data_IF_599057345038
#
_entry.id   IF_599057345038
#
_cell.length_a   1.000
_cell.length_b   1.000
_cell.length_c   1.000
_cell.angle_alpha   90.00
_cell.angle_beta   90.00
_cell.angle_gamma   90.00
#
_symmetry.space_group_name_H-M   'P 1'
#
loop_
_entity.id
_entity.type
_entity.pdbx_description
1 polymer ?
#
# COMPACT_ATOMS: atom_id res chain seq x y z
N UNK A 1 -72.35 -18.16 -14.89
CA UNK A 1 -70.74 -18.44 -15.79
C UNK A 1 -71.01 -16.50 -15.47
N UNK A 2 -71.27 -15.42 -14.82
CA UNK A 2 -70.76 -14.12 -14.67
C UNK A 2 -70.74 -13.54 -13.10
N UNK A 3 -71.26 -14.75 -12.13
CA UNK A 3 -70.94 -14.15 -10.66
C UNK A 3 -69.29 -14.91 -10.29
N UNK A 4 -68.93 -15.81 -10.65
CA UNK A 4 -67.80 -16.40 -10.91
C UNK A 4 -66.59 -15.48 -11.36
N UNK A 5 -66.81 -15.12 -12.22
CA UNK A 5 -65.93 -13.90 -13.13
C UNK A 5 -65.62 -12.72 -12.10
N UNK A 6 -66.61 -12.60 -11.73
CA UNK A 6 -66.37 -11.07 -10.66
C UNK A 6 -66.05 -11.43 -9.01
N UNK A 7 -65.83 -12.79 -8.54
CA UNK A 7 -65.00 -13.40 -7.69
C UNK A 7 -63.66 -13.15 -7.97
N UNK A 8 -63.18 -13.69 -8.97
CA UNK A 8 -61.70 -13.39 -9.75
C UNK A 8 -61.06 -12.22 -10.06
N UNK A 9 -62.13 -11.23 -10.15
CA UNK A 9 -61.67 -10.14 -10.47
C UNK A 9 -61.43 -9.08 -9.28
N UNK A 10 -62.10 -9.11 -8.03
CA UNK A 10 -61.79 -8.82 -6.84
C UNK A 10 -60.70 -9.16 -5.86
N UNK A 11 -60.02 -10.39 -5.88
CA UNK A 11 -59.18 -11.32 -5.58
C UNK A 11 -57.29 -11.05 -5.60
N UNK A 12 -57.36 -10.42 -7.41
CA UNK A 12 -56.59 -9.87 -7.91
C UNK A 12 -56.09 -8.11 -7.09
N UNK A 13 -56.96 -7.29 -7.00
CA UNK A 13 -57.01 -6.26 -6.12
C UNK A 13 -56.42 -5.71 -4.83
N UNK A 14 -56.43 -7.11 -4.16
CA UNK A 14 -55.95 -6.74 -2.81
C UNK A 14 -54.78 -7.76 -1.93
N UNK A 15 -54.14 -7.82 -3.14
CA UNK A 15 -52.30 -8.07 -2.47
C UNK A 15 -51.41 -7.82 -2.89
N UNK A 16 -51.03 -6.58 -3.14
CA UNK A 16 -50.12 -5.64 -2.90
C UNK A 16 -49.90 -4.75 -1.76
N UNK A 17 -49.40 -6.49 -0.87
CA UNK A 17 -48.76 -6.41 0.53
C UNK A 17 -47.42 -6.19 -0.03
N UNK A 18 -46.29 -5.15 0.39
CA UNK A 18 -45.06 -4.78 -0.05
C UNK A 18 -44.57 -5.98 0.17
N UNK A 19 -43.20 -6.17 -0.55
CA UNK A 19 -42.52 -6.58 -0.02
C UNK A 19 -41.75 -5.40 0.78
N UNK A 20 -42.24 -5.58 2.07
CA UNK A 20 -41.35 -4.51 2.95
C UNK A 20 -39.67 -5.15 2.49
N UNK A 21 -39.40 -4.33 2.32
CA UNK A 21 -37.85 -4.44 1.82
C UNK A 21 -37.43 -3.66 3.27
N UNK A 22 -36.96 -4.69 4.00
CA UNK A 22 -36.59 -5.14 5.11
C UNK A 22 -35.10 -4.44 4.43
N UNK A 23 -35.47 -2.89 5.70
CA UNK A 23 -34.62 -1.83 5.50
C UNK A 23 -33.39 -2.57 6.48
N UNK A 24 -32.68 -3.62 5.77
CA UNK A 24 -31.26 -3.71 7.38
C UNK A 24 -30.69 -2.92 7.16
N UNK A 25 -31.10 -1.81 7.93
CA UNK A 25 -30.55 -0.95 9.09
C UNK A 25 -29.40 -1.84 9.30
N UNK A 26 -28.47 -1.97 8.74
CA UNK A 26 -26.89 -1.89 9.60
C UNK A 26 -26.39 -0.89 9.70
N UNK A 27 -26.84 0.14 10.89
CA UNK A 27 -26.32 1.12 10.61
C UNK A 27 -24.76 0.61 11.29
N UNK A 28 -24.28 0.76 10.74
CA UNK A 28 -22.73 0.60 10.85
C UNK A 28 -22.58 1.58 12.01
N UNK A 29 -21.96 1.00 12.77
CA UNK A 29 -21.76 0.99 14.55
C UNK A 29 -20.38 2.07 13.88
N UNK A 30 -20.80 3.22 14.06
CA UNK A 30 -19.86 4.41 13.69
C UNK A 30 -18.79 4.25 14.54
N UNK A 31 -18.29 3.46 14.70
CA UNK A 31 -17.19 2.90 15.31
C UNK A 31 -16.03 4.24 15.22
N UNK A 32 -15.55 5.09 15.75
CA UNK A 32 -14.57 6.62 15.24
C UNK A 32 -13.59 6.24 14.92
N UNK A 33 -13.57 6.67 13.63
CA UNK A 33 -12.91 6.63 12.48
C UNK A 33 -11.17 6.64 12.53
N UNK A 34 -10.93 7.75 14.08
CA UNK A 34 -9.44 7.72 14.61
C UNK A 34 -9.12 6.66 15.10
N UNK A 35 -10.14 5.91 15.45
CA UNK A 35 -9.67 4.74 16.65
C UNK A 35 -9.78 3.35 15.35
N UNK A 36 -10.69 3.38 14.46
CA UNK A 36 -10.65 2.38 13.64
C UNK A 36 -9.72 2.12 12.20
N UNK A 37 -8.99 3.64 11.86
CA UNK A 37 -7.85 3.45 10.92
C UNK A 37 -6.96 3.07 11.41
N UNK A 38 -6.32 3.20 12.77
CA UNK A 38 -5.19 2.42 13.05
C UNK A 38 -5.43 1.40 13.48
N UNK A 39 -6.47 0.36 13.82
CA UNK A 39 -6.64 -0.51 14.40
C UNK A 39 -6.66 -2.01 12.85
N UNK A 40 -7.49 -0.79 11.61
CA UNK A 40 -7.08 -1.78 10.55
C UNK A 40 -6.20 -1.80 9.67
N UNK A 41 -5.00 -0.47 9.74
CA UNK A 41 -3.87 -0.88 9.49
C UNK A 41 -2.74 -2.02 10.51
N UNK A 42 -3.15 -1.79 11.45
CA UNK A 42 -2.50 -3.07 12.01
C UNK A 42 -3.27 -4.52 11.48
N UNK A 43 -4.41 -4.61 11.49
CA UNK A 43 -4.67 -6.10 11.29
C UNK A 43 -4.18 -6.13 9.79
N UNK A 44 -4.15 -5.27 8.97
CA UNK A 44 -3.85 -5.24 7.07
C UNK A 44 -2.24 -6.02 7.67
N UNK A 45 -1.40 -4.78 8.75
CA UNK A 45 -0.05 -5.53 8.35
C UNK A 45 0.11 -6.69 9.23
N UNK A 46 -0.75 -7.46 10.01
CA UNK A 46 0.16 -8.30 11.20
C UNK A 46 -0.98 -9.63 11.21
N UNK A 47 -2.24 -9.44 11.11
CA UNK A 47 -3.42 -10.28 11.03
C UNK A 47 -2.88 -11.53 10.45
N UNK A 48 -3.23 -12.85 11.01
CA UNK A 48 -2.52 -14.09 10.08
C UNK A 48 -3.37 -14.54 9.16
N UNK A 49 -5.01 -14.44 9.50
CA UNK A 49 -5.69 -14.73 8.51
C UNK A 49 -5.92 -13.74 7.60
N UNK A 50 -5.61 -13.82 6.30
CA UNK A 50 -5.69 -13.20 4.82
C UNK A 50 -7.23 -12.55 4.57
N UNK A 51 -8.25 -13.51 5.03
CA UNK A 51 -9.54 -12.66 4.84
C UNK A 51 -9.87 -10.98 5.65
N UNK A 52 -9.18 -11.55 6.39
CA UNK A 52 -9.31 -9.88 7.74
C UNK A 52 -8.17 -9.35 6.82
N UNK A 53 -6.87 -9.65 6.70
CA UNK A 53 -6.56 -8.65 5.72
C UNK A 53 -7.19 -8.04 4.37
N UNK A 54 -7.86 -8.58 3.51
CA UNK A 54 -8.27 -8.30 2.88
C UNK A 54 -9.46 -7.84 3.19
N UNK A 55 -10.26 -7.60 4.01
CA UNK A 55 -11.69 -7.19 4.05
C UNK A 55 -10.90 -5.72 4.83
N UNK A 56 -9.84 -5.66 6.02
CA UNK A 56 -9.47 -4.69 6.71
C UNK A 56 -9.08 -3.57 5.44
N UNK A 57 -8.12 -4.10 3.93
CA UNK A 57 -7.51 -3.13 3.26
C UNK A 57 -8.66 -2.72 2.41
N UNK A 58 -9.99 -3.40 2.07
CA UNK A 58 -10.83 -3.08 1.51
C UNK A 58 -11.79 -1.74 2.31
N UNK A 59 -11.81 -2.17 3.76
CA UNK A 59 -12.39 -1.20 5.17
C UNK A 59 -11.71 0.37 4.46
N UNK A 60 -10.49 0.27 4.76
CA UNK A 60 -9.51 1.32 4.81
C UNK A 60 -9.88 1.99 3.46
N UNK A 61 -10.73 1.88 2.50
CA UNK A 61 -11.09 2.51 1.39
C UNK A 61 -12.11 3.43 1.67
N UNK A 62 -13.16 3.37 2.49
CA UNK A 62 -14.44 4.30 2.95
C UNK A 62 -13.70 5.55 3.66
N UNK A 63 -12.71 5.54 4.20
CA UNK A 63 -12.02 6.59 4.89
C UNK A 63 -11.40 7.97 3.76
N UNK A 64 -11.74 9.22 4.53
CA UNK A 64 -10.95 9.89 4.10
C UNK A 64 -9.54 10.46 3.95
N UNK A 65 -9.18 9.72 2.50
CA UNK A 65 -7.03 9.89 2.60
C UNK A 65 -6.42 11.21 2.70
N UNK A 66 -7.57 12.57 2.64
CA UNK A 66 -6.53 13.45 3.00
C UNK A 66 -6.67 13.60 4.68
N UNK A 67 -7.77 13.06 5.67
CA UNK A 67 -7.57 13.32 7.10
C UNK A 67 -6.57 12.13 7.67
N UNK A 68 -6.26 10.52 6.60
CA UNK A 68 -5.44 9.73 7.27
C UNK A 68 -4.54 9.54 5.96
N UNK A 69 -3.46 10.39 6.02
CA UNK A 69 -2.61 10.43 5.22
C UNK A 69 -1.65 8.87 5.00
N UNK A 70 -1.73 7.91 6.43
CA UNK A 70 -0.98 7.13 6.07
C UNK A 70 -1.25 6.15 5.97
N UNK A 71 -2.83 5.59 5.60
CA UNK A 71 -3.67 4.50 4.61
C UNK A 71 -2.86 4.30 3.00
N UNK A 72 -2.27 5.70 2.24
CA UNK A 72 -2.06 5.21 1.35
C UNK A 72 -0.44 4.27 1.41
N UNK A 73 0.31 4.82 1.92
CA UNK A 73 2.09 4.18 2.11
C UNK A 73 1.86 2.66 3.01
N UNK A 74 0.54 2.57 3.58
CA UNK A 74 0.70 0.93 3.92
C UNK A 74 -0.57 0.03 2.80
N UNK A 75 -1.74 0.44 2.01
CA UNK A 75 -2.16 0.15 1.25
C UNK A 75 -1.16 -0.53 -0.19
N UNK A 76 0.29 0.27 -0.16
CA UNK A 76 1.14 0.70 -1.48
C UNK A 76 2.10 -0.51 -0.84
N UNK A 77 2.75 -0.83 0.80
CA UNK A 77 3.27 -2.16 0.75
C UNK A 77 2.57 -2.85 0.97
N UNK A 78 1.49 -3.02 1.44
CA UNK A 78 0.60 -4.17 0.80
C UNK A 78 0.17 -4.76 -0.41
N UNK A 79 0.28 -3.93 -1.43
CA UNK A 79 0.12 -4.17 -2.42
C UNK A 79 1.62 -4.66 -3.27
N UNK A 80 2.82 -4.34 -2.38
CA UNK A 80 3.80 -4.90 -2.90
C UNK A 80 4.22 -6.18 -2.28
N UNK A 81 4.33 -6.14 -0.92
CA UNK A 81 4.90 -7.16 -0.44
C UNK A 81 4.07 -8.22 0.54
N UNK A 82 2.69 -8.01 0.49
CA UNK A 82 1.99 -9.11 0.89
C UNK A 82 2.01 -10.53 0.56
N UNK A 83 2.40 -11.63 1.30
CA UNK A 83 2.36 -12.81 0.92
C UNK A 83 1.35 -13.18 -0.18
N UNK A 84 0.11 -13.19 0.26
CA UNK A 84 -1.40 -13.46 -0.27
C UNK A 84 -1.74 -12.75 -1.68
N UNK A 85 -2.08 -13.16 -2.76
CA UNK A 85 -2.25 -11.90 -4.26
C UNK A 85 -3.66 -11.43 -3.74
N UNK A 86 -4.52 -12.56 -3.46
CA UNK A 86 -6.09 -11.91 -2.58
C UNK A 86 -6.42 -10.40 -2.24
N UNK A 87 -5.34 -10.05 -1.01
CA UNK A 87 -4.98 -9.42 -0.12
C UNK A 87 -4.16 -8.50 -1.04
N UNK A 88 -3.19 -8.30 -1.73
CA UNK A 88 -2.61 -7.41 -3.02
C UNK A 88 -4.08 -6.88 -4.07
N UNK A 89 -4.78 -7.66 -4.40
CA UNK A 89 -6.18 -7.26 -4.97
C UNK A 89 -6.55 -6.21 -4.48
N UNK A 90 -7.16 -6.76 -2.95
CA UNK A 90 -7.85 -5.67 -2.08
C UNK A 90 -7.33 -4.26 -2.18
N UNK A 91 -5.89 -4.46 -1.78
CA UNK A 91 -5.11 -3.40 -1.78
C UNK A 91 -5.08 -2.34 -3.05
N UNK A 92 -4.97 -3.02 -3.87
CA UNK A 92 -4.94 -2.11 -5.55
C UNK A 92 -6.30 -1.89 -5.98
N UNK A 93 -7.57 -2.51 -5.38
CA UNK A 93 -8.88 -2.04 -5.54
C UNK A 93 -9.16 -0.61 -4.85
N UNK A 94 -8.90 -0.63 -3.46
CA UNK A 94 -8.53 0.48 -2.44
C UNK A 94 -7.75 1.67 -3.36
N UNK A 95 -6.15 1.63 -3.69
CA UNK A 95 -5.74 2.19 -3.88
C UNK A 95 -6.47 2.50 -5.37
N UNK A 96 -7.22 2.37 -6.24
CA UNK A 96 -7.46 2.95 -7.72
C UNK A 96 -8.92 3.96 -7.37
N UNK A 97 -9.48 4.12 -6.03
CA UNK A 97 -10.40 4.81 -5.46
C UNK A 97 -10.08 5.68 -4.89
N UNK A 98 -9.06 5.73 -4.29
CA UNK A 98 -8.70 6.69 -3.74
C UNK A 98 -8.37 8.06 -4.32
N UNK A 99 -8.72 9.18 -3.41
CA UNK A 99 -8.81 10.81 -4.07
C UNK A 99 -8.34 11.23 -2.53
N UNK A 100 -7.89 12.71 -2.89
CA UNK A 100 -6.74 12.71 -4.13
C UNK A 100 -5.84 11.40 -5.30
N UNK A 101 -5.47 12.10 -5.75
CA UNK A 101 -4.34 10.76 -6.75
C UNK A 101 -3.76 11.50 -6.08
N UNK A 102 -2.42 10.65 -5.66
CA UNK A 102 -1.17 10.75 -5.49
C UNK A 102 -0.27 9.71 -6.41
N UNK A 103 0.70 10.01 -6.61
CA UNK A 103 1.53 9.47 -7.59
C UNK A 103 2.52 8.14 -6.89
N UNK A 104 2.69 8.40 -5.45
CA UNK A 104 2.79 7.24 -4.83
C UNK A 104 2.03 5.64 -5.13
N UNK A 105 0.67 6.14 -5.25
CA UNK A 105 -0.37 4.56 -5.48
C UNK A 105 -0.02 4.18 -7.26
N UNK A 106 0.12 5.80 -8.05
CA UNK A 106 0.39 5.21 -9.31
C UNK A 106 1.58 4.18 -9.77
N UNK A 107 2.68 4.92 -9.03
CA UNK A 107 3.82 4.24 -9.01
C UNK A 107 3.65 2.72 -8.62
N UNK A 108 2.88 2.51 -7.80
CA UNK A 108 3.32 1.35 -7.05
C UNK A 108 2.07 0.38 -7.80
N UNK A 109 1.21 0.94 -8.18
CA UNK A 109 0.62 0.11 -9.42
C UNK A 109 1.59 -0.21 -11.34
N UNK A 110 2.41 0.54 -11.05
CA UNK A 110 3.13 0.26 -12.20
C UNK A 110 4.05 -0.84 -12.12
N UNK A 111 4.42 -0.34 -10.29
CA UNK A 111 5.43 -2.00 -10.48
C UNK A 111 4.91 -3.21 -10.60
N UNK A 112 3.08 -3.36 -9.71
CA UNK A 112 2.81 -4.46 -9.49
C UNK A 112 2.20 -4.72 -10.67
N UNK A 113 1.86 -3.89 -11.95
CA UNK A 113 1.72 -4.18 -13.32
C UNK A 113 2.48 -5.28 -13.98
N UNK A 114 4.24 -4.67 -13.70
CA UNK A 114 5.09 -5.54 -14.55
C UNK A 114 6.04 -6.28 -13.43
N UNK A 115 5.91 -6.69 -12.29
CA UNK A 115 6.85 -7.27 -10.91
C UNK A 115 6.13 -8.13 -10.71
N UNK A 116 4.77 -7.66 -10.46
CA UNK A 116 3.66 -9.13 -9.45
C UNK A 116 4.04 -10.30 -10.09
N UNK A 117 4.42 -11.56 -8.68
CA UNK A 117 4.50 -13.28 -9.92
C UNK A 117 2.86 -13.25 -9.92
N UNK A 118 1.72 -12.83 -9.73
CA UNK A 118 0.75 -13.59 -9.97
C UNK A 118 -0.06 -12.73 -11.18
N UNK A 119 -0.19 -13.61 -12.56
CA UNK A 119 -0.45 -12.86 -13.78
C UNK A 119 -1.80 -12.10 -13.55
N UNK A 120 -2.80 -12.42 -12.10
CA UNK A 120 -3.92 -11.77 -12.37
C UNK A 120 -4.19 -10.38 -11.79
N UNK A 121 -2.91 -10.47 -10.76
CA UNK A 121 -2.71 -9.28 -9.86
C UNK A 121 -1.91 -8.11 -10.86
N UNK A 122 -1.05 -8.61 -12.37
CA UNK A 122 -0.60 -7.62 -13.11
C UNK A 122 -1.40 -7.28 -14.48
N UNK A 123 -2.44 -8.31 -14.88
CA UNK A 123 -3.54 -7.89 -15.62
C UNK A 123 -4.49 -6.48 -14.66
N UNK A 124 -4.70 -7.10 -13.20
CA UNK A 124 -5.71 -5.91 -12.58
C UNK A 124 -4.95 -4.42 -12.35
N UNK A 125 -3.88 -4.50 -12.51
CA UNK A 125 -3.39 -3.52 -12.14
C UNK A 125 -2.80 -2.70 -13.21
N UNK A 126 -2.30 -3.37 -14.47
CA UNK A 126 -2.72 -2.42 -15.69
C UNK A 126 -4.21 -1.77 -16.00
N UNK A 127 -5.36 -2.68 -15.99
CA UNK A 127 -6.57 -1.91 -15.63
C UNK A 127 -6.55 -0.66 -14.89
N UNK A 128 -6.27 -1.21 -14.10
CA UNK A 128 -6.67 -0.33 -12.66
C UNK A 128 -5.53 1.60 -12.84
N UNK A 129 -4.54 1.41 -13.49
CA UNK A 129 -3.66 2.15 -14.24
C UNK A 129 -4.07 2.87 -15.22
N UNK A 130 -5.39 2.38 -16.18
CA UNK A 130 -5.56 2.90 -17.36
C UNK A 130 -6.99 3.76 -16.52
N UNK A 131 -7.82 3.14 -15.75
CA UNK A 131 -8.49 3.91 -14.99
C UNK A 131 -8.09 5.18 -14.01
N UNK A 132 -6.93 5.51 -13.67
CA UNK A 132 -5.94 6.06 -12.71
C UNK A 132 -5.12 7.25 -13.44
N UNK A 133 -4.69 6.68 -15.25
CA UNK A 133 -4.26 7.78 -15.94
C UNK A 133 -5.90 8.94 -16.48
N UNK A 134 -6.86 8.31 -16.81
CA UNK A 134 -8.07 8.74 -17.11
C UNK A 134 -8.30 9.79 -15.64
N UNK A 135 -8.12 9.68 -14.85
CA UNK A 135 -8.57 10.19 -13.48
C UNK A 135 -7.71 11.72 -13.26
N UNK A 136 -6.44 11.84 -14.10
CA UNK A 136 -5.71 12.57 -13.98
C UNK A 136 -4.22 12.63 -13.45
N UNK A 137 -3.60 10.82 -13.03
CA UNK A 137 -2.51 10.44 -12.79
C UNK A 137 -1.61 11.07 -14.14
N UNK A 138 -0.30 11.10 -14.17
CA UNK A 138 0.84 11.43 -15.50
C UNK A 138 1.57 11.16 -14.38
N UNK A 139 2.64 10.17 -14.67
CA UNK A 139 3.92 9.30 -14.29
C UNK A 139 4.90 10.90 -14.52
N UNK A 140 4.58 11.70 -15.33
CA UNK A 140 5.76 12.17 -16.07
C UNK A 140 5.47 14.07 -15.37
N UNK A 141 4.38 14.06 -14.67
CA UNK A 141 4.01 15.38 -13.81
C UNK A 141 4.45 15.08 -12.47
N UNK A 142 4.46 14.11 -11.91
CA UNK A 142 5.22 14.26 -10.70
C UNK A 142 6.32 14.00 -10.48
N UNK A 143 7.38 13.36 -11.28
CA UNK A 143 8.73 13.44 -11.21
C UNK A 143 9.25 14.97 -10.58
N UNK A 144 8.02 16.27 -11.17
CA UNK A 144 9.20 17.55 -12.22
C UNK A 144 8.45 17.90 -9.72
N UNK A 145 7.71 17.24 -8.87
CA UNK A 145 7.20 17.95 -7.83
C UNK A 145 7.42 17.04 -6.76
N UNK A 146 7.96 15.84 -7.18
CA UNK A 146 9.29 15.18 -6.02
C UNK A 146 10.35 16.16 -5.50
N UNK A 147 10.98 16.87 -6.60
CA UNK A 147 11.95 17.13 -6.65
C UNK A 147 11.90 18.60 -5.98
N UNK A 148 11.21 19.03 -5.73
CA UNK A 148 10.96 20.56 -4.86
C UNK A 148 10.57 20.16 -3.26
N UNK A 149 11.01 19.38 -2.63
CA UNK A 149 11.13 19.08 -0.86
C UNK A 149 12.13 19.18 -0.81
N UNK A 150 12.27 20.74 -0.78
CA UNK A 150 13.86 21.34 -0.46
C UNK A 150 13.90 20.66 1.14
N UNK A 151 15.17 19.89 1.63
CA UNK A 151 15.90 19.74 2.07
C UNK A 151 16.43 20.97 2.95
N UNK A 152 15.97 21.23 4.40
CA UNK A 152 16.60 22.41 5.01
C UNK A 152 17.93 22.59 4.88
N UNK A 153 18.73 23.75 4.28
CA UNK A 153 20.29 23.83 4.06
C UNK A 153 20.37 23.24 5.26
N UNK A 154 21.26 22.38 5.54
CA UNK A 154 22.32 22.02 6.51
C UNK A 154 23.37 23.22 6.61
N UNK A 155 23.81 23.66 7.37
CA UNK A 155 24.74 24.67 7.44
C UNK A 155 26.23 24.08 6.96
N UNK A 156 26.71 24.21 5.76
CA UNK A 156 27.51 23.45 5.10
C UNK A 156 29.23 23.74 5.87
N UNK A 157 29.46 23.23 6.95
CA UNK A 157 30.65 23.83 7.82
C UNK A 157 31.70 23.24 6.58
N UNK A 158 32.95 24.37 6.16
CA UNK A 158 33.99 24.25 4.89
C UNK A 158 35.10 23.30 5.05
N UNK A 159 34.75 22.12 4.09
CA UNK A 159 35.62 21.20 4.28
C UNK A 159 37.05 21.83 3.92
N UNK A 160 38.45 21.69 4.40
CA UNK A 160 39.46 21.65 3.95
C UNK A 160 40.49 21.26 2.83
N UNK A 161 40.47 22.22 2.22
CA UNK A 161 41.54 22.04 0.66
C UNK A 161 42.37 21.52 0.88
N UNK A 162 42.17 20.09 0.42
CA UNK A 162 43.90 19.21 0.74
C UNK A 162 44.30 19.78 -1.18
N UNK A 163 45.57 20.49 -0.89
CA UNK A 163 45.87 20.71 -2.65
C UNK A 163 47.24 19.14 -2.29
N UNK A 164 46.69 18.81 -3.63
CA UNK A 164 47.40 17.38 -3.88
C UNK A 164 48.73 18.15 -5.33
N UNK A 165 50.03 18.22 -4.81
CA UNK A 165 51.20 18.47 -5.30
C UNK A 165 52.09 17.63 -4.03
N UNK A 166 52.67 16.36 -4.24
CA UNK A 166 54.00 16.20 -4.76
C UNK A 166 54.33 14.79 -4.50
N UNK A 167 55.79 14.53 -6.02
CA UNK A 167 55.88 13.42 -6.20
C UNK A 167 56.42 11.66 -5.41
N UNK A 168 56.37 10.35 -5.62
CA UNK A 168 56.50 9.31 -4.97
C UNK A 168 58.04 9.40 -4.33
N UNK A 169 58.10 9.06 -3.03
CA UNK A 169 59.11 8.83 -2.14
C UNK A 169 58.59 7.28 -2.13
N UNK A 170 59.79 6.32 -1.72
CA UNK A 170 60.02 5.05 -1.85
C UNK A 170 59.67 4.69 -0.17
N UNK A 171 59.00 3.88 0.29
CA UNK A 171 58.89 3.30 1.19
C UNK A 171 60.33 2.63 2.10
N UNK A 172 60.73 2.99 3.22
CA UNK A 172 61.36 2.24 3.68
C UNK A 172 61.18 0.96 4.78
N UNK A 173 61.45 0.09 3.89
CA UNK A 173 61.88 -1.67 4.96
C UNK A 173 61.21 -1.37 5.83
N UNK A 174 59.74 -2.10 6.41
CA UNK A 174 59.55 -2.77 7.82
C UNK A 174 60.21 -3.17 8.43
N UNK A 175 61.25 -3.29 9.48
CA UNK A 175 61.71 -4.76 9.90
C UNK A 175 60.69 -5.69 11.04
N UNK A 176 60.84 -7.41 10.54
CA UNK A 176 59.97 -7.84 11.27
C UNK A 176 60.02 -8.13 12.59
N UNK A 177 58.43 -8.03 13.29
CA UNK A 177 58.37 -8.46 14.64
C UNK A 177 58.79 -9.94 14.88
N UNK A 178 59.60 -9.63 16.42
CA UNK A 178 59.72 -11.33 17.34
C UNK A 178 58.66 -12.30 17.10
N UNK A 179 58.88 -13.31 16.79
CA UNK A 179 58.12 -14.65 17.36
C UNK A 179 58.10 -14.46 18.46
N UNK A 180 56.99 -14.70 18.91
CA UNK A 180 56.29 -14.93 20.78
C UNK A 180 56.63 -16.66 20.62
N UNK A 181 57.13 -17.30 21.00
CA UNK A 181 57.51 -19.33 21.33
C UNK A 181 56.68 -19.24 21.89
N UNK A 182 55.54 -20.26 21.76
CA UNK A 182 54.52 -20.90 22.44
C UNK A 182 54.87 -21.96 23.11
N UNK A 183 54.76 -21.95 24.17
CA UNK A 183 55.73 -23.51 25.13
C UNK A 183 54.56 -24.83 24.97
N UNK A 184 54.85 -25.68 24.00
CA UNK A 184 54.60 -26.46 23.87
C UNK A 184 54.32 -27.93 25.09
N UNK A 185 52.99 -27.79 25.75
CA UNK A 185 52.83 -28.71 26.93
C UNK A 185 51.83 -30.31 25.96
N UNK A 186 52.06 -31.16 25.95
CA UNK A 186 51.63 -32.74 25.91
C UNK A 186 52.38 -33.33 26.23
N UNK A 187 52.15 -34.24 27.17
CA UNK A 187 52.78 -35.51 27.29
C UNK A 187 51.70 -36.25 27.74
N UNK A 188 51.21 -37.60 26.15
CA UNK A 188 50.82 -38.93 26.01
C UNK A 188 49.53 -38.80 26.84
#
# INVERSE_FOLDING_TARGET
MKRLATILLLGVLLAWASPAQAQLLFKKVKVNASQRVPELILIVKTDPDERKRAHAAEELRDYDMAAYTEIVPVLVDVLLHDKKHSVRLEALGSLVKIRPITATAGQAMEKAATEDDVLRVRLQAKAALTKYHLAGYSAKKTEKKASTVERPPAPSLPSPRVDESELPRRMPTGDPLPAVEGPSLFPR
#
